data_IF_878323037884
#
_entry.id   IF_878323037884
#
_cell.length_a   1.000
_cell.length_b   1.000
_cell.length_c   1.000
_cell.angle_alpha   90.00
_cell.angle_beta   90.00
_cell.angle_gamma   90.00
#
_symmetry.space_group_name_H-M   'P 1'
#
loop_
_entity.id
_entity.type
_entity.pdbx_description
1 polymer ?
#
# COMPACT_ATOMS: atom_id res chain seq x y z
N UNK A 1 -3.08 -0.89 -17.71
CA UNK A 1 -4.15 -0.15 -17.10
C UNK A 1 -3.59 1.02 -16.73
N UNK A 2 -4.45 2.33 -16.30
CA UNK A 2 -3.59 2.76 -14.93
C UNK A 2 -3.89 2.70 -13.60
N UNK A 3 -3.09 2.83 -13.17
CA UNK A 3 -3.43 3.01 -11.41
C UNK A 3 -3.11 3.97 -10.69
N UNK A 4 -3.56 4.12 -9.78
CA UNK A 4 -3.36 5.17 -8.42
C UNK A 4 -2.12 4.86 -7.70
N UNK A 5 -1.26 6.06 -7.40
CA UNK A 5 -0.02 5.57 -6.64
C UNK A 5 0.48 7.08 -6.34
N UNK A 6 0.70 6.51 -4.60
CA UNK A 6 1.30 8.01 -4.04
C UNK A 6 2.76 7.96 -4.27
N UNK A 7 3.51 9.19 -4.78
CA UNK A 7 4.83 8.85 -5.24
C UNK A 7 5.55 9.89 -4.19
N UNK A 8 6.98 8.80 -4.32
CA UNK A 8 8.35 8.75 -3.16
C UNK A 8 9.70 9.63 -3.93
N UNK A 9 9.66 10.72 -3.32
CA UNK A 9 11.14 10.99 -4.40
C UNK A 9 12.24 10.68 -3.33
N UNK A 10 12.65 9.89 -4.31
CA UNK A 10 14.42 9.16 -3.98
C UNK A 10 15.46 10.02 -4.45
N UNK A 11 16.14 10.87 -3.50
CA UNK A 11 17.78 11.67 -4.16
C UNK A 11 18.36 10.94 -3.69
N UNK A 12 18.96 10.96 -5.00
CA UNK A 12 20.70 10.04 -5.20
C UNK A 12 21.55 11.10 -5.11
N UNK A 13 22.61 11.16 -4.00
CA UNK A 13 23.36 11.85 -3.66
C UNK A 13 24.82 11.15 -3.69
N UNK A 14 25.82 11.67 -4.63
CA UNK A 14 27.04 10.76 -4.93
C UNK A 14 27.97 11.97 -5.27
N UNK A 15 28.97 11.22 -4.90
CA UNK A 15 30.23 12.06 -5.52
C UNK A 15 30.46 12.00 -7.17
N UNK A 16 31.08 12.92 -7.95
CA UNK A 16 31.48 12.48 -8.87
C UNK A 16 32.15 11.51 -9.63
N UNK A 17 32.80 10.87 -8.39
CA UNK A 17 33.66 9.90 -9.23
C UNK A 17 32.97 8.29 -9.00
N UNK A 18 31.87 8.65 -8.94
CA UNK A 18 30.50 7.21 -9.34
C UNK A 18 29.64 7.55 -10.03
N UNK A 19 30.10 7.59 -11.34
CA UNK A 19 28.90 7.63 -12.68
C UNK A 19 28.13 6.22 -12.67
N UNK A 20 28.63 5.15 -12.81
CA UNK A 20 28.26 3.57 -13.21
C UNK A 20 27.39 3.43 -12.08
N UNK A 21 27.73 3.78 -10.68
CA UNK A 21 27.05 3.85 -9.87
C UNK A 21 25.65 4.12 -9.47
N UNK A 22 26.03 5.98 -9.48
CA UNK A 22 24.69 6.71 -9.77
C UNK A 22 23.46 6.28 -10.85
N UNK A 23 24.02 6.08 -12.28
CA UNK A 23 23.30 4.80 -13.35
C UNK A 23 22.54 3.82 -12.93
N UNK A 24 23.31 3.02 -12.11
CA UNK A 24 22.98 2.25 -11.78
C UNK A 24 21.85 2.08 -10.40
N UNK A 25 22.18 3.24 -9.30
CA UNK A 25 20.82 3.78 -8.87
C UNK A 25 19.57 4.14 -9.33
N UNK A 26 20.04 4.87 -10.33
CA UNK A 26 18.69 5.23 -10.80
C UNK A 26 17.75 4.04 -11.77
N UNK A 27 18.22 3.10 -11.97
CA UNK A 27 17.89 1.95 -12.76
C UNK A 27 17.10 1.01 -12.30
N UNK A 28 18.32 1.04 -10.16
CA UNK A 28 17.58 0.23 -9.76
C UNK A 28 15.88 0.60 -9.06
N UNK A 29 15.68 1.99 -9.32
CA UNK A 29 14.69 2.90 -8.52
C UNK A 29 13.40 2.47 -9.53
N UNK A 30 14.08 2.33 -11.21
CA UNK A 30 13.07 2.01 -12.44
C UNK A 30 12.79 1.09 -12.26
N UNK A 31 13.63 -0.28 -12.26
CA UNK A 31 13.32 -1.42 -11.84
C UNK A 31 12.11 -2.14 -10.76
N UNK A 32 13.12 -1.33 -10.13
CA UNK A 32 11.43 -1.38 -8.43
C UNK A 32 10.21 -0.94 -9.00
N UNK A 33 10.34 0.05 -9.59
CA UNK A 33 8.67 0.95 -10.24
C UNK A 33 7.95 -0.81 -10.66
N UNK A 34 8.85 -1.36 -11.89
CA UNK A 34 8.49 -2.03 -12.71
C UNK A 34 8.11 -3.41 -12.27
N UNK A 35 8.46 -3.67 -11.14
CA UNK A 35 8.19 -5.06 -10.19
C UNK A 35 7.30 -4.52 -9.11
N UNK A 36 7.09 -3.34 -8.36
CA UNK A 36 6.46 -3.44 -7.26
C UNK A 36 5.46 -2.15 -7.63
N UNK A 37 5.40 -1.05 -7.88
CA UNK A 37 4.63 -0.09 -7.72
C UNK A 37 2.65 -0.42 -8.07
N UNK A 38 2.65 -1.43 -8.98
CA UNK A 38 1.20 -1.55 -8.77
C UNK A 38 0.61 -2.33 -7.39
N UNK A 39 1.53 -3.40 -6.97
CA UNK A 39 1.08 -4.11 -5.75
C UNK A 39 1.34 -3.09 -4.69
N UNK A 40 2.59 -1.96 -4.65
CA UNK A 40 2.41 -1.35 -3.49
C UNK A 40 1.36 0.15 -3.65
N UNK A 41 1.22 0.15 -4.55
CA UNK A 41 0.56 1.44 -4.80
C UNK A 41 1.55 2.63 -4.66
N UNK A 42 2.61 2.55 -5.09
CA UNK A 42 4.08 3.92 -4.91
C UNK A 42 4.25 3.35 -6.20
N UNK A 43 4.95 4.79 -6.45
CA UNK A 43 5.99 5.21 -7.33
C UNK A 43 7.15 5.85 -7.23
N UNK A 44 8.15 5.48 -7.04
CA UNK A 44 9.50 6.10 -6.95
C UNK A 44 10.03 7.01 -8.18
N UNK A 45 10.32 8.50 -7.42
CA UNK A 45 10.45 9.45 -8.38
C UNK A 45 12.40 9.27 -8.55
N UNK A 46 13.20 9.05 -9.00
CA UNK A 46 14.53 9.31 -8.82
C UNK A 46 14.78 10.67 -9.17
N UNK A 47 15.55 11.55 -8.48
CA UNK A 47 15.98 13.38 -8.38
C UNK A 47 17.09 13.35 -8.57
N UNK A 48 17.63 13.82 -9.28
CA UNK A 48 19.68 13.70 -9.09
C UNK A 48 19.36 15.13 -9.80
N UNK A 49 20.61 16.00 -8.96
CA UNK A 49 21.10 17.67 -9.07
C UNK A 49 21.00 18.04 -10.55
N UNK A 50 21.61 17.05 -11.57
CA UNK A 50 21.84 17.57 -12.78
C UNK A 50 20.75 17.27 -13.61
N UNK A 51 19.58 17.02 -13.16
CA UNK A 51 18.10 16.78 -14.17
C UNK A 51 17.18 17.65 -13.55
N UNK A 52 17.40 17.84 -11.85
CA UNK A 52 15.95 18.26 -11.25
C UNK A 52 16.29 19.87 -10.60
N UNK A 53 17.63 20.97 -10.64
CA UNK A 53 17.87 21.79 -10.26
C UNK A 53 18.05 22.70 -11.49
N UNK A 54 16.96 23.85 -10.97
CA UNK A 54 17.27 25.17 -11.84
C UNK A 54 18.10 26.18 -11.08
N UNK A 55 18.81 26.41 -12.49
CA UNK A 55 19.55 27.73 -12.08
C UNK A 55 18.51 28.65 -11.44
N UNK A 56 19.58 28.96 -9.76
CA UNK A 56 18.88 30.37 -9.41
C UNK A 56 20.29 31.28 -9.36
N UNK A 57 20.02 32.60 -9.14
CA UNK A 57 21.11 33.53 -8.97
C UNK A 57 20.58 33.96 -7.24
N UNK A 58 22.26 34.59 -7.07
CA UNK A 58 21.98 35.35 -5.54
C UNK A 58 21.93 34.25 -4.61
N UNK A 59 22.01 33.23 -4.32
CA UNK A 59 21.79 32.13 -3.45
C UNK A 59 23.52 31.05 -3.72
N UNK A 60 23.92 30.85 -2.57
CA UNK A 60 25.17 29.97 -2.72
C UNK A 60 24.32 28.49 -3.81
N UNK A 61 25.29 28.51 -4.45
CA UNK A 61 24.97 26.78 -5.55
C UNK A 61 24.27 25.42 -4.89
N UNK A 62 25.12 25.46 -3.21
CA UNK A 62 24.38 24.27 -2.94
C UNK A 62 23.45 24.24 -2.17
N UNK A 63 23.08 25.83 -1.68
CA UNK A 63 21.75 26.15 -0.85
C UNK A 63 20.48 26.02 -1.94
N UNK A 64 20.52 26.51 -2.58
CA UNK A 64 19.74 26.30 -3.75
C UNK A 64 19.45 24.97 -4.34
N UNK A 65 20.44 24.09 -4.74
CA UNK A 65 20.35 22.67 -4.61
C UNK A 65 19.26 22.06 -3.47
N UNK A 66 19.89 22.42 -2.70
CA UNK A 66 19.28 21.97 -1.02
C UNK A 66 17.72 21.90 -1.04
N UNK A 67 17.86 23.44 -1.01
CA UNK A 67 16.25 23.94 -0.63
C UNK A 67 15.21 23.51 -2.14
N UNK A 68 15.84 23.03 -2.75
CA UNK A 68 15.07 22.67 -4.41
C UNK A 68 14.85 20.72 -4.06
N UNK A 69 16.27 20.31 -3.45
CA UNK A 69 15.66 19.00 -3.82
C UNK A 69 15.82 17.96 -2.97
N UNK A 70 16.68 18.45 -1.84
CA UNK A 70 16.77 17.98 -0.11
C UNK A 70 15.38 17.68 0.65
N UNK A 71 14.50 19.02 0.77
CA UNK A 71 14.04 19.30 1.72
C UNK A 71 12.39 18.64 0.77
N UNK A 72 12.57 18.85 -0.13
CA UNK A 72 11.23 17.75 -1.33
C UNK A 72 11.17 15.95 -1.22
N UNK A 73 12.21 15.48 -0.56
CA UNK A 73 12.79 14.23 -0.95
C UNK A 73 12.25 13.63 -0.01
N UNK A 74 11.91 12.42 0.14
CA UNK A 74 11.00 11.67 0.79
C UNK A 74 12.76 10.69 1.55
N UNK A 75 13.16 10.10 0.67
CA UNK A 75 14.27 8.88 0.65
C UNK A 75 15.88 9.59 0.24
N UNK A 76 16.52 9.22 0.29
CA UNK A 76 17.77 9.47 0.47
C UNK A 76 18.95 8.57 0.37
N UNK A 77 19.81 8.32 -0.71
CA UNK A 77 20.77 7.32 -1.12
C UNK A 77 21.62 7.95 -1.51
N UNK A 78 22.28 8.11 -0.62
CA UNK A 78 24.15 8.73 0.03
C UNK A 78 25.06 7.06 -0.67
N UNK A 79 25.79 7.76 -1.55
CA UNK A 79 27.10 6.19 -2.11
C UNK A 79 28.28 6.70 -1.84
N UNK A 80 29.30 6.14 -1.66
CA UNK A 80 30.68 7.09 -1.42
C UNK A 80 31.80 6.07 -2.09
N UNK A 81 33.10 6.32 -2.70
CA UNK A 81 33.82 5.13 -2.80
C UNK A 81 35.30 6.04 -2.47
N UNK A 82 35.95 7.11 -3.24
CA UNK A 82 37.01 7.31 -2.86
C UNK A 82 37.21 8.52 -2.79
N UNK A 83 36.02 9.65 -2.18
CA UNK A 83 35.84 11.10 -2.32
C UNK A 83 35.00 11.39 -1.53
N UNK A 84 35.03 11.46 -0.60
CA UNK A 84 33.63 12.99 0.14
C UNK A 84 33.19 13.84 -0.73
N UNK A 85 34.29 14.75 -1.59
CA UNK A 85 33.84 15.70 -2.44
C UNK A 85 34.15 16.77 -2.04
N UNK A 86 33.67 17.82 -2.78
CA UNK A 86 34.22 19.11 -2.46
C UNK A 86 33.50 20.07 -0.93
N UNK A 87 34.53 20.58 -0.40
CA UNK A 87 33.61 21.37 0.82
C UNK A 87 32.53 22.65 0.50
N UNK A 88 31.89 22.61 0.84
CA UNK A 88 30.52 23.81 0.56
C UNK A 88 30.88 24.69 1.30
N UNK A 89 31.84 25.46 2.15
CA UNK A 89 31.68 26.41 3.15
C UNK A 89 31.01 25.91 4.29
N UNK A 90 29.78 25.16 4.33
CA UNK A 90 29.12 25.18 5.66
C UNK A 90 29.18 23.70 6.17
N UNK A 91 29.31 22.74 4.92
CA UNK A 91 29.83 21.18 5.62
C UNK A 91 31.24 21.00 4.65
N UNK A 92 31.79 19.66 5.22
CA UNK A 92 32.69 19.18 4.68
C UNK A 92 32.44 18.39 3.27
N UNK A 93 31.73 18.24 2.49
CA UNK A 93 31.41 18.23 1.54
C UNK A 93 29.77 18.44 1.03
N UNK A 94 28.98 18.84 -0.15
CA UNK A 94 28.18 18.81 -0.69
C UNK A 94 27.13 17.40 -0.14
N UNK A 95 27.25 16.53 -0.70
CA UNK A 95 26.86 15.18 -0.15
C UNK A 95 26.55 15.47 1.26
N UNK A 96 27.44 15.57 2.28
CA UNK A 96 27.49 15.71 3.03
C UNK A 96 26.54 16.37 3.76
N UNK A 97 26.31 17.71 3.36
CA UNK A 97 25.48 18.74 3.92
C UNK A 97 24.02 18.35 3.36
N UNK A 98 23.86 17.93 2.38
CA UNK A 98 22.31 17.07 2.09
C UNK A 98 22.11 15.63 3.03
N UNK A 99 23.40 15.37 3.49
CA UNK A 99 22.91 14.02 4.42
C UNK A 99 22.25 14.34 5.89
N UNK A 100 23.00 15.35 6.45
CA UNK A 100 22.96 16.33 7.50
C UNK A 100 21.49 16.74 7.95
N UNK A 101 21.17 17.84 7.02
CA UNK A 101 20.27 18.05 6.71
C UNK A 101 18.83 17.12 6.56
N UNK A 102 18.92 16.17 5.77
CA UNK A 102 18.40 14.88 5.42
C UNK A 102 17.88 13.93 7.17
N UNK A 103 18.78 14.02 7.61
CA UNK A 103 18.76 13.11 8.84
C UNK A 103 18.29 13.95 10.15
N UNK A 104 18.50 15.52 10.09
CA UNK A 104 17.85 16.48 10.79
C UNK A 104 16.47 16.95 10.77
N UNK A 105 16.01 16.37 9.58
CA UNK A 105 14.44 16.16 9.13
C UNK A 105 14.15 14.63 9.64
N UNK A 106 14.48 14.12 10.15
CA UNK A 106 14.06 12.82 10.58
C UNK A 106 13.74 12.19 9.49
N UNK A 107 14.34 12.10 8.14
CA UNK A 107 14.01 11.09 6.99
C UNK A 107 15.18 10.27 6.56
N UNK A 108 14.16 8.96 5.93
CA UNK A 108 15.52 7.73 5.93
C UNK A 108 16.33 7.50 5.22
N UNK A 109 17.88 8.05 5.62
CA UNK A 109 19.38 8.34 4.71
C UNK A 109 20.23 6.76 4.64
N UNK A 110 19.84 6.64 3.67
CA UNK A 110 20.64 4.87 2.85
C UNK A 110 21.88 5.03 2.69
N UNK A 111 22.84 4.74 3.18
CA UNK A 111 24.14 4.97 2.84
C UNK A 111 25.20 4.03 2.65
N UNK A 112 25.64 4.13 1.51
CA UNK A 112 26.66 2.98 0.95
C UNK A 112 28.38 3.44 0.60
N UNK A 113 29.34 2.62 0.59
CA UNK A 113 30.25 2.79 0.71
C UNK A 113 30.87 1.82 -0.45
N UNK A 114 31.63 1.91 -1.39
CA UNK A 114 31.86 0.92 -2.40
C UNK A 114 33.02 0.26 -1.78
N UNK A 115 33.56 -0.94 -2.10
CA UNK A 115 34.96 -1.42 -1.71
C UNK A 115 35.38 -1.97 -3.61
N UNK A 116 34.76 -1.31 -4.07
CA UNK A 116 35.80 -1.95 -5.22
C UNK A 116 37.38 -1.17 -5.71
N UNK A 117 37.75 -1.86 -6.07
CA UNK A 117 39.31 -2.01 -6.13
C UNK A 117 40.03 -0.49 -6.75
N UNK A 118 40.55 0.20 -6.51
CA UNK A 118 41.51 1.11 -7.61
C UNK A 118 42.57 1.03 -7.04
N UNK A 119 43.20 1.52 -8.40
CA UNK A 119 45.03 1.70 -8.34
C UNK A 119 45.16 2.80 -7.23
N UNK A 120 46.29 2.24 -5.71
CA UNK A 120 46.31 3.34 -5.10
C UNK A 120 47.06 4.62 -5.40
N UNK A 121 47.78 4.19 -6.93
CA UNK A 121 48.35 5.52 -7.50
C UNK A 121 47.05 6.89 -7.35
N UNK A 122 46.20 6.05 -7.69
CA UNK A 122 44.70 7.11 -8.14
C UNK A 122 44.13 7.74 -6.86
N UNK A 123 44.32 7.26 -5.82
CA UNK A 123 43.82 7.41 -4.68
C UNK A 123 44.48 9.23 -4.23
N UNK A 124 43.49 9.69 -4.03
CA UNK A 124 43.75 11.03 -3.07
C UNK A 124 43.80 11.16 -1.98
N UNK A 125 44.82 11.02 -1.16
CA UNK A 125 45.14 10.73 0.08
C UNK A 125 44.51 11.29 1.25
N UNK A 126 44.12 12.92 0.66
CA UNK A 126 43.25 13.82 1.65
C UNK A 126 42.01 13.30 1.59
N UNK A 127 41.07 13.44 0.19
CA UNK A 127 40.05 12.70 0.52
C UNK A 127 39.82 11.80 0.84
N UNK A 128 40.68 10.93 0.78
CA UNK A 128 40.42 9.43 1.40
C UNK A 128 40.42 9.60 2.95
N UNK A 129 41.53 9.95 3.17
CA UNK A 129 41.14 10.57 4.91
C UNK A 129 40.11 11.10 5.50
N UNK A 130 39.72 11.92 4.54
CA UNK A 130 38.42 12.42 5.15
C UNK A 130 37.13 11.72 5.50
N UNK A 131 37.08 10.96 4.32
CA UNK A 131 36.04 9.85 3.76
C UNK A 131 36.41 8.69 4.90
N UNK A 132 37.23 8.67 5.10
CA UNK A 132 37.04 7.51 6.49
C UNK A 132 37.13 7.75 8.00
N UNK A 133 37.16 9.38 8.20
CA UNK A 133 36.45 10.24 8.95
C UNK A 133 35.76 10.02 9.24
N UNK A 134 34.86 10.04 8.11
CA UNK A 134 33.24 10.58 7.75
C UNK A 134 32.85 9.12 8.20
N UNK A 135 33.09 8.47 7.64
CA UNK A 135 32.52 6.91 7.82
C UNK A 135 32.94 6.08 8.70
N UNK A 136 34.07 6.37 9.62
CA UNK A 136 33.93 5.80 11.41
C UNK A 136 33.23 7.11 12.18
N UNK A 137 32.32 8.44 11.86
CA UNK A 137 31.77 9.07 12.73
C UNK A 137 30.09 8.47 12.25
N UNK A 138 29.98 8.33 11.01
CA UNK A 138 28.59 7.77 10.42
C UNK A 138 28.64 5.93 11.09
N UNK A 139 29.52 5.06 11.50
CA UNK A 139 29.00 4.22 11.97
C UNK A 139 28.29 4.00 13.67
N UNK A 140 28.61 4.90 14.09
CA UNK A 140 28.92 5.12 15.26
C UNK A 140 27.33 6.08 15.52
N UNK A 141 26.26 5.99 14.32
CA UNK A 141 25.21 6.77 14.69
C UNK A 141 24.20 6.09 13.56
N UNK A 142 24.76 5.38 12.51
CA UNK A 142 23.75 4.79 11.46
C UNK A 142 24.54 3.51 10.90
N UNK A 143 23.14 2.75 10.70
CA UNK A 143 24.07 1.40 9.89
C UNK A 143 24.32 1.65 8.14
N UNK A 144 25.49 1.04 8.11
CA UNK A 144 25.88 1.74 6.32
C UNK A 144 25.46 0.66 5.73
N UNK A 145 25.49 0.22 4.41
CA UNK A 145 25.74 -0.43 3.48
C UNK A 145 26.90 -0.47 2.96
N UNK A 146 27.42 -1.70 1.81
CA UNK A 146 28.36 -1.78 1.21
C UNK A 146 28.41 -2.38 0.35
N UNK A 147 28.96 -2.53 -1.03
CA UNK A 147 28.62 -2.64 -2.44
C UNK A 147 30.23 -3.17 -3.16
N UNK A 148 30.15 -4.08 -4.14
CA UNK A 148 31.85 -4.27 -4.76
C UNK A 148 31.77 -3.78 -6.03
N UNK A 149 30.37 -3.71 -7.26
CA UNK A 149 30.10 -3.66 -8.19
C UNK A 149 28.93 -2.70 -8.68
N UNK A 150 28.74 -2.17 -9.50
CA UNK A 150 27.42 -1.31 -10.12
C UNK A 150 26.15 -2.74 -10.19
N UNK A 151 26.53 -3.33 -10.25
CA UNK A 151 25.63 -4.12 -10.35
C UNK A 151 24.94 -4.70 -8.92
N UNK A 152 26.03 -5.04 -8.19
CA UNK A 152 26.20 -5.02 -6.84
C UNK A 152 25.19 -4.20 -6.30
N UNK A 153 25.54 -2.99 -6.52
CA UNK A 153 25.14 -1.72 -5.93
C UNK A 153 23.86 -1.62 -6.18
N UNK A 154 23.13 -2.09 -7.12
CA UNK A 154 21.88 -1.85 -8.32
C UNK A 154 20.46 -2.70 -7.10
N UNK A 155 21.49 -4.54 -6.98
CA UNK A 155 20.61 -5.26 -6.31
C UNK A 155 20.76 -4.84 -4.69
N UNK A 156 21.34 -4.61 -4.00
CA UNK A 156 21.42 -3.54 -2.75
C UNK A 156 20.58 -2.91 -2.57
N UNK A 157 20.31 -1.93 -3.47
CA UNK A 157 19.82 -0.71 -3.37
C UNK A 157 18.41 -0.89 -3.79
N UNK A 158 18.11 -1.85 -4.43
CA UNK A 158 16.66 -2.22 -4.80
C UNK A 158 15.90 -2.75 -3.87
N UNK A 159 16.69 -4.00 -3.09
CA UNK A 159 16.63 -4.35 -1.84
C UNK A 159 16.19 -3.90 -0.58
N UNK A 160 16.85 -2.70 -0.96
CA UNK A 160 16.53 -1.95 0.48
C UNK A 160 15.96 -0.96 0.17
N UNK A 161 15.31 -0.80 -0.74
CA UNK A 161 13.83 0.43 -1.20
C UNK A 161 12.73 -0.23 -0.86
N UNK A 162 12.40 -1.42 -1.02
CA UNK A 162 11.60 -2.25 -1.10
C UNK A 162 11.37 -2.63 0.27
N UNK A 163 12.24 -2.62 1.33
CA UNK A 163 12.06 -2.99 2.84
C UNK A 163 11.80 -1.39 3.26
N UNK A 164 12.65 -0.27 2.97
CA UNK A 164 12.17 0.75 3.27
C UNK A 164 11.00 1.79 2.86
N UNK A 165 10.62 1.34 1.96
CA UNK A 165 8.80 1.80 1.13
C UNK A 165 8.00 0.76 2.10
N UNK A 166 8.15 -0.19 2.61
CA UNK A 166 7.22 -1.49 3.55
C UNK A 166 7.27 -0.81 4.96
N UNK A 167 8.57 -0.32 5.66
CA UNK A 167 8.44 0.21 6.64
C UNK A 167 7.55 1.75 7.05
N UNK A 168 7.99 2.33 5.78
CA UNK A 168 7.26 3.50 5.63
C UNK A 168 5.24 3.64 5.27
N UNK A 169 5.02 2.77 4.71
CA UNK A 169 3.88 2.18 4.66
C UNK A 169 2.81 1.72 5.54
N UNK A 170 3.99 0.84 6.83
CA UNK A 170 3.56 0.24 7.93
C UNK A 170 3.70 1.72 8.91
N UNK A 171 4.64 2.17 8.60
CA UNK A 171 5.04 3.60 9.95
C UNK A 171 3.54 4.58 9.57
N UNK A 172 2.73 4.66 8.96
CA UNK A 172 1.42 5.64 8.87
C UNK A 172 1.68 6.29 10.17
N UNK A 173 1.44 7.42 9.97
CA UNK A 173 0.74 8.08 11.39
C UNK A 173 -0.37 7.25 11.69
N UNK A 174 -1.58 7.02 12.65
CA UNK A 174 -2.28 6.87 12.77
C UNK A 174 -3.27 7.88 12.10
N UNK A 175 -4.11 7.46 10.96
CA UNK A 175 -5.06 8.25 10.30
C UNK A 175 -5.43 9.11 11.34
N UNK A 176 -5.50 10.20 10.98
CA UNK A 176 -6.11 11.10 12.14
C UNK A 176 -7.34 11.45 12.35
N UNK A 177 -8.06 10.34 12.48
CA UNK A 177 -9.58 9.94 12.98
C UNK A 177 -9.62 11.82 13.28
N UNK A 178 -10.49 12.67 12.26
CA UNK A 178 -10.45 13.98 12.04
C UNK A 178 -11.80 13.63 13.63
N UNK A 179 -11.24 14.69 14.58
CA UNK A 179 -12.83 14.59 15.54
C UNK A 179 -13.95 14.71 15.03
N UNK A 180 -14.91 14.21 15.22
CA UNK A 180 -15.98 14.19 14.28
C UNK A 180 -16.77 15.93 14.25
N UNK A 181 -15.95 16.72 14.87
CA UNK A 181 -16.26 17.82 15.05
C UNK A 181 -15.98 18.79 13.57
N UNK A 182 -14.58 17.82 13.02
CA UNK A 182 -13.86 18.65 12.52
C UNK A 182 -14.49 18.18 10.67
N UNK A 183 -14.72 17.20 11.28
CA UNK A 183 -15.43 16.35 9.70
C UNK A 183 -17.21 17.27 9.66
N UNK A 184 -17.23 17.29 10.53
CA UNK A 184 -19.25 18.16 10.13
C UNK A 184 -18.55 19.47 9.81
N UNK A 185 -17.76 20.43 10.76
CA UNK A 185 -17.17 21.80 10.24
C UNK A 185 -16.97 21.77 8.53
N UNK A 186 -16.35 20.45 7.86
CA UNK A 186 -15.97 20.30 6.92
C UNK A 186 -17.30 20.00 5.96
N UNK A 187 -18.21 19.56 6.29
CA UNK A 187 -19.22 19.15 5.87
C UNK A 187 -20.12 20.27 5.99
N UNK A 188 -19.96 20.86 6.88
CA UNK A 188 -20.82 22.42 7.03
C UNK A 188 -20.48 23.19 6.28
N UNK A 189 -19.19 23.38 5.96
CA UNK A 189 -18.63 24.62 5.23
C UNK A 189 -19.01 24.02 2.99
N UNK A 190 -19.13 22.60 3.45
CA UNK A 190 -19.13 21.79 1.66
C UNK A 190 -20.47 22.19 1.60
N UNK A 191 -21.76 22.21 2.58
CA UNK A 191 -22.81 22.50 2.51
C UNK A 191 -23.51 23.57 2.11
N UNK A 192 -22.14 24.89 2.86
CA UNK A 192 -22.81 25.97 2.65
C UNK A 192 -22.11 26.61 1.31
N UNK A 193 -20.91 26.15 0.81
CA UNK A 193 -20.59 26.54 -0.38
C UNK A 193 -21.37 25.82 -1.29
N UNK A 194 -22.29 24.10 -1.25
CA UNK A 194 -22.86 24.10 -2.14
C UNK A 194 -24.43 24.66 -1.92
N UNK A 195 -24.64 25.85 -1.44
CA UNK A 195 -25.85 26.30 -1.66
C UNK A 195 -25.48 27.59 -1.84
N UNK A 196 -23.85 28.28 -1.52
CA UNK A 196 -24.34 29.18 -2.22
C UNK A 196 -23.66 29.75 -3.38
N UNK A 197 -22.94 28.64 -4.11
CA UNK A 197 -23.17 28.46 -5.54
C UNK A 197 -23.85 27.41 -6.33
N UNK A 198 -24.56 27.54 -5.48
CA UNK A 198 -25.89 26.62 -6.37
C UNK A 198 -25.69 24.87 -6.97
N UNK A 199 -24.38 24.20 -6.39
CA UNK A 199 -23.81 23.31 -7.06
C UNK A 199 -25.34 22.16 -6.46
N UNK A 200 -25.58 21.85 -7.67
CA UNK A 200 -26.32 20.28 -8.08
C UNK A 200 -25.34 19.54 -7.60
N UNK A 201 -26.20 17.86 -7.04
CA UNK A 201 -25.20 16.71 -7.32
C UNK A 201 -24.59 16.49 -8.62
N UNK A 202 -25.77 16.90 -9.72
CA UNK A 202 -24.76 16.80 -11.13
C UNK A 202 -23.69 17.13 -11.33
N UNK A 203 -23.73 18.67 -10.86
CA UNK A 203 -22.31 19.76 -10.88
C UNK A 203 -21.14 19.16 -10.30
N UNK A 204 -21.36 18.81 -9.04
CA UNK A 204 -20.37 18.04 -8.50
C UNK A 204 -19.95 16.78 -8.66
N UNK A 205 -20.57 16.16 -9.75
CA UNK A 205 -19.93 14.54 -9.79
C UNK A 205 -19.21 15.11 -11.45
N UNK A 206 -19.87 15.88 -12.07
CA UNK A 206 -18.89 16.61 -13.25
C UNK A 206 -17.54 17.20 -12.90
N UNK A 207 -17.46 18.05 -11.56
CA UNK A 207 -16.30 18.53 -11.16
C UNK A 207 -15.24 17.23 -10.80
N UNK A 208 -15.85 16.33 -9.98
CA UNK A 208 -14.76 15.18 -9.51
C UNK A 208 -14.23 14.39 -10.42
N UNK A 209 -15.21 13.90 -11.25
CA UNK A 209 -14.67 13.25 -12.63
C UNK A 209 -14.05 14.03 -13.50
N UNK A 210 -13.72 15.51 -13.76
CA UNK A 210 -13.11 16.30 -13.73
C UNK A 210 -11.41 16.49 -13.42
N UNK A 211 -11.47 16.11 -12.39
CA UNK A 211 -10.82 16.73 -11.59
C UNK A 211 -9.76 15.12 -11.10
N UNK A 212 -10.77 14.12 -10.84
CA UNK A 212 -10.00 13.14 -10.30
C UNK A 212 -9.79 11.97 -10.94
N UNK A 213 -10.76 11.88 -12.64
CA UNK A 213 -11.18 10.63 -13.48
C UNK A 213 -12.13 9.97 -12.89
N UNK A 214 -12.73 9.28 -13.44
CA UNK A 214 -14.04 8.45 -13.64
C UNK A 214 -13.38 7.51 -12.05
N UNK A 215 -14.23 7.65 -10.66
CA UNK A 215 -13.97 6.53 -9.49
C UNK A 215 -14.13 5.31 -10.27
N UNK A 216 -13.45 3.91 -9.86
CA UNK A 216 -14.14 2.82 -9.66
C UNK A 216 -15.13 3.26 -9.30
N UNK A 217 -16.26 2.97 -9.79
CA UNK A 217 -17.67 2.82 -9.17
C UNK A 217 -17.65 1.66 -8.64
N UNK A 218 -17.93 0.97 -7.13
CA UNK A 218 -18.42 0.02 -6.87
C UNK A 218 -19.51 -0.41 -8.13
N UNK A 219 -18.83 -1.58 -8.63
CA UNK A 219 -19.64 -2.38 -9.70
C UNK A 219 -21.18 -2.39 -9.34
N UNK A 220 -21.98 -1.00 -10.03
CA UNK A 220 -23.18 -1.18 -9.62
C UNK A 220 -23.55 -2.52 -9.49
N UNK A 221 -24.93 -2.44 -8.68
CA UNK A 221 -25.53 -4.20 -8.60
C UNK A 221 -25.78 -3.96 -10.05
N UNK A 222 -25.68 -5.17 -10.70
CA UNK A 222 -26.13 -5.10 -12.05
C UNK A 222 -27.49 -4.91 -12.56
N UNK A 223 -27.95 -3.96 -13.12
CA UNK A 223 -29.59 -3.15 -13.05
C UNK A 223 -29.22 -3.56 -14.16
N UNK A 224 -30.80 -4.56 -15.37
CA UNK A 224 -30.76 -5.20 -16.31
C UNK A 224 -30.90 -4.16 -17.39
N UNK A 225 -29.72 -4.68 -18.67
CA UNK A 225 -30.10 -4.36 -20.07
C UNK A 225 -31.49 -4.96 -20.59
N UNK A 226 -32.59 -4.23 -20.93
CA UNK A 226 -33.48 -4.96 -21.43
C UNK A 226 -33.63 -5.98 -22.98
N UNK A 227 -32.45 -6.27 -22.89
CA UNK A 227 -32.33 -7.23 -24.02
C UNK A 227 -32.42 -8.73 -23.85
N UNK A 228 -33.32 -9.43 -24.87
CA UNK A 228 -34.02 -10.45 -24.68
C UNK A 228 -32.74 -11.74 -24.46
N UNK A 229 -32.57 -11.69 -23.45
CA UNK A 229 -31.46 -13.38 -23.04
C UNK A 229 -32.23 -14.37 -22.72
N UNK A 230 -32.00 -15.21 -22.99
CA UNK A 230 -32.29 -16.51 -23.52
C UNK A 230 -31.49 -17.46 -22.25
N UNK A 231 -32.07 -18.22 -21.54
CA UNK A 231 -30.83 -18.75 -20.73
C UNK A 231 -30.45 -20.06 -21.29
N UNK A 232 -29.42 -21.06 -20.90
CA UNK A 232 -29.34 -21.88 -21.31
C UNK A 232 -29.91 -23.27 -21.52
N UNK A 233 -31.52 -22.92 -20.77
CA UNK A 233 -32.52 -24.11 -21.00
C UNK A 233 -33.57 -23.07 -22.32
N UNK A 234 -33.24 -22.27 -22.78
CA UNK A 234 -34.13 -21.06 -23.77
C UNK A 234 -34.66 -20.34 -23.23
N UNK A 235 -34.94 -20.70 -22.05
CA UNK A 235 -36.26 -20.06 -21.72
C UNK A 235 -35.85 -18.28 -21.25
N UNK A 236 -36.55 -17.40 -21.03
CA UNK A 236 -36.48 -16.04 -20.42
C UNK A 236 -35.29 -15.57 -19.63
N UNK A 237 -34.83 -15.01 -19.29
CA UNK A 237 -33.81 -14.90 -18.44
C UNK A 237 -34.51 -13.58 -17.57
N UNK A 238 -34.57 -13.89 -16.13
CA UNK A 238 -34.98 -12.29 -15.57
C UNK A 238 -34.58 -12.02 -14.08
N UNK A 239 -34.99 -11.36 -13.57
CA UNK A 239 -34.26 -11.38 -11.81
C UNK A 239 -35.60 -11.26 -10.90
N UNK A 240 -35.80 -11.71 -9.96
CA UNK A 240 -36.57 -12.02 -8.54
C UNK A 240 -36.83 -10.15 -7.87
N UNK A 241 -37.22 -10.60 -6.99
CA UNK A 241 -37.84 -9.21 -6.00
C UNK A 241 -36.17 -9.03 -5.40
N UNK A 242 -35.65 -9.82 -4.81
CA UNK A 242 -34.49 -9.71 -3.80
C UNK A 242 -33.55 -9.75 -4.58
N UNK A 243 -33.03 -9.37 -6.16
CA UNK A 243 -32.02 -9.01 -6.87
C UNK A 243 -31.57 -10.61 -7.61
N UNK A 244 -32.32 -11.64 -7.55
CA UNK A 244 -31.57 -12.68 -8.42
C UNK A 244 -31.47 -13.25 -9.67
N UNK A 245 -30.27 -13.24 -10.63
CA UNK A 245 -30.19 -13.37 -11.72
C UNK A 245 -31.06 -14.59 -12.08
N UNK A 246 -32.14 -15.05 -12.62
CA UNK A 246 -32.96 -16.23 -13.18
C UNK A 246 -33.32 -16.81 -14.41
N UNK A 247 -33.75 -17.95 -14.97
CA UNK A 247 -34.51 -18.33 -15.78
C UNK A 247 -35.31 -18.55 -15.69
N UNK A 248 -36.70 -18.39 -16.12
CA UNK A 248 -38.17 -18.72 -15.87
C UNK A 248 -38.53 -20.10 -16.66
N UNK A 249 -38.78 -21.07 -15.85
CA UNK A 249 -39.49 -22.43 -16.54
C UNK A 249 -40.22 -22.36 -16.29
N UNK A 250 -41.08 -23.31 -17.32
CA UNK A 250 -42.62 -23.96 -17.41
C UNK A 250 -42.53 -24.46 -16.35
N UNK A 251 -43.39 -24.88 -15.20
CA UNK A 251 -43.68 -26.05 -14.64
C UNK A 251 -44.31 -27.13 -15.15
N UNK A 252 -43.82 -28.36 -14.97
CA UNK A 252 -44.04 -29.53 -15.95
C UNK A 252 -45.16 -29.99 -15.15
N UNK A 253 -45.41 -29.73 -14.02
CA UNK A 253 -46.96 -30.19 -13.20
C UNK A 253 -48.12 -28.97 -12.84
N UNK A 254 -47.70 -27.89 -13.39
CA UNK A 254 -48.71 -26.95 -13.59
C UNK A 254 -48.60 -26.03 -14.68
N UNK A 255 -49.56 -26.54 -15.51
CA UNK A 255 -49.48 -25.72 -16.92
C UNK A 255 -49.86 -24.14 -16.93
N UNK A 256 -48.70 -23.88 -17.15
CA UNK A 256 -49.14 -22.09 -17.08
C UNK A 256 -48.37 -21.63 -16.01
N UNK A 257 -47.82 -22.52 -14.83
CA UNK A 257 -47.05 -21.87 -13.89
C UNK A 257 -45.34 -21.54 -14.61
N UNK A 258 -44.37 -20.81 -13.86
CA UNK A 258 -42.79 -20.82 -14.15
C UNK A 258 -42.43 -20.54 -12.67
N UNK A 259 -41.27 -21.43 -12.61
CA UNK A 259 -40.68 -21.46 -11.73
C UNK A 259 -39.08 -20.75 -11.89
N UNK A 260 -38.38 -20.18 -10.73
CA UNK A 260 -37.10 -19.58 -10.85
C UNK A 260 -35.99 -20.46 -11.37
N UNK A 261 -35.49 -20.79 -12.00
CA UNK A 261 -33.98 -21.07 -12.41
C UNK A 261 -32.77 -20.30 -11.59
N UNK A 262 -32.08 -20.39 -10.53
CA UNK A 262 -31.09 -19.27 -10.27
C UNK A 262 -29.81 -19.45 -11.11
N UNK A 263 -29.08 -18.37 -11.92
CA UNK A 263 -28.22 -18.58 -12.34
C UNK A 263 -27.44 -17.89 -11.88
N UNK A 264 -28.05 -16.33 -11.29
CA UNK A 264 -26.87 -16.16 -9.89
C UNK A 264 -27.46 -15.34 -9.19
N UNK A 265 -26.59 -16.06 -8.00
CA UNK A 265 -27.27 -15.02 -6.83
C UNK A 265 -26.69 -13.32 -6.83
N UNK A 266 -28.04 -12.64 -6.33
CA UNK A 266 -27.46 -11.37 -5.94
C UNK A 266 -26.03 -10.58 -5.14
N UNK A 267 -25.74 -10.24 -5.22
CA UNK A 267 -24.08 -9.49 -4.96
C UNK A 267 -24.86 -9.13 -3.09
N UNK A 268 -25.70 -8.41 -2.84
CA UNK A 268 -25.35 -8.73 -1.57
C UNK A 268 -25.85 -9.77 -0.48
N UNK A 269 -26.38 -10.61 -0.99
CA UNK A 269 -26.70 -12.16 -0.75
C UNK A 269 -25.16 -12.74 -0.86
N UNK A 270 -24.18 -13.00 -1.62
CA UNK A 270 -22.92 -13.24 -1.91
C UNK A 270 -22.33 -12.40 -0.81
N UNK A 271 -22.30 -11.46 -0.83
CA UNK A 271 -21.75 -10.42 0.78
C UNK A 271 -21.87 -10.85 1.85
N UNK A 272 -23.41 -11.12 2.14
CA UNK A 272 -23.65 -11.37 3.28
C UNK A 272 -23.25 -12.70 3.53
N UNK A 273 -23.03 -13.89 2.90
CA UNK A 273 -23.01 -14.93 3.00
C UNK A 273 -21.37 -14.77 3.42
N UNK A 274 -20.67 -14.26 2.90
CA UNK A 274 -18.98 -14.36 2.51
C UNK A 274 -18.82 -13.91 4.18
N UNK A 275 -19.29 -12.66 4.88
CA UNK A 275 -19.25 -12.36 5.82
C UNK A 275 -19.99 -12.95 7.16
N UNK A 276 -20.99 -14.09 7.07
CA UNK A 276 -21.49 -14.57 7.66
C UNK A 276 -20.20 -15.45 8.10
N UNK A 277 -19.50 -16.50 7.00
CA UNK A 277 -18.33 -17.14 6.82
C UNK A 277 -16.79 -16.32 7.89
N UNK A 278 -16.77 -15.50 7.38
CA UNK A 278 -15.53 -15.41 7.71
C UNK A 278 -15.51 -14.48 9.43
N UNK A 279 -16.83 -14.33 9.73
CA UNK A 279 -16.97 -13.87 11.08
C UNK A 279 -17.18 -15.65 12.21
N UNK A 280 -17.70 -16.62 11.32
CA UNK A 280 -17.96 -17.81 12.18
C UNK A 280 -16.15 -18.50 12.19
N UNK A 281 -15.99 -18.13 10.75
CA UNK A 281 -14.16 -18.94 11.35
C UNK A 281 -13.69 -17.72 12.25
N UNK A 282 -13.50 -16.82 12.18
CA UNK A 282 -12.86 -15.91 13.40
C UNK A 282 -12.67 -16.46 14.53
N UNK A 283 -14.24 -16.51 14.46
CA UNK A 283 -14.60 -17.00 16.08
C UNK A 283 -14.01 -18.06 16.67
N UNK A 284 -14.20 -18.90 16.18
CA UNK A 284 -14.01 -20.65 16.06
C UNK A 284 -11.91 -20.16 16.37
N UNK A 285 -11.24 -19.28 15.16
CA UNK A 285 -10.23 -19.15 16.02
C UNK A 285 -9.93 -18.62 17.13
N UNK A 286 -10.66 -17.44 17.56
CA UNK A 286 -10.70 -16.87 18.44
C UNK A 286 -10.55 -17.93 19.89
N UNK A 287 -11.36 -18.77 19.70
CA UNK A 287 -11.92 -20.13 20.67
C UNK A 287 -10.26 -21.07 20.80
N UNK A 288 -9.87 -21.12 19.86
CA UNK A 288 -8.66 -22.17 19.95
C UNK A 288 -7.96 -20.99 20.61
N UNK A 289 -7.23 -20.20 20.21
CA UNK A 289 -6.29 -18.89 20.98
C UNK A 289 -6.56 -18.77 22.25
N UNK A 290 -7.95 -18.89 23.08
CA UNK A 290 -8.53 -18.75 24.24
C UNK A 290 -7.81 -20.13 25.01
N UNK A 291 -7.71 -21.31 24.56
CA UNK A 291 -7.84 -22.70 24.72
C UNK A 291 -5.75 -22.50 24.77
N UNK A 292 -5.06 -22.08 23.38
CA UNK A 292 -3.79 -22.23 23.88
C UNK A 292 -3.07 -21.02 24.97
N UNK A 293 -4.00 -20.01 25.36
CA UNK A 293 -3.71 -18.94 25.84
C UNK A 293 -3.89 -19.37 27.58
N UNK A 294 -4.52 -20.08 27.73
CA UNK A 294 -5.22 -20.70 28.85
C UNK A 294 -4.09 -22.12 29.32
N UNK A 295 -3.43 -22.88 28.41
CA UNK A 295 -2.11 -23.69 28.02
C UNK A 295 -0.94 -23.11 28.41
N UNK A 296 -0.50 -21.92 28.23
CA UNK A 296 0.34 -20.60 28.27
C UNK A 296 1.79 -20.84 26.94
N UNK A 297 1.09 -21.32 25.91
CA UNK A 297 1.66 -22.06 24.90
C UNK A 297 1.59 -20.55 23.90
N UNK A 298 0.60 -19.96 24.24
CA UNK A 298 0.75 -18.34 23.31
C UNK A 298 0.69 -17.36 24.40
N UNK A 299 1.41 -16.29 23.90
CA UNK A 299 0.56 -14.47 24.87
C UNK A 299 0.45 -13.65 24.42
N UNK A 300 -0.01 -12.79 25.23
CA UNK A 300 -1.03 -12.00 24.09
C UNK A 300 -0.89 -10.80 25.08
N UNK A 301 -0.89 -9.43 24.49
CA UNK A 301 -0.81 -7.91 25.15
C UNK A 301 -2.39 -7.76 25.90
N UNK A 302 -2.36 -7.32 27.10
CA UNK A 302 -3.58 -7.32 27.63
C UNK A 302 -4.65 -6.18 26.60
N UNK A 303 -4.59 -5.04 25.93
CA UNK A 303 -5.20 -4.52 25.40
C UNK A 303 -5.67 -5.14 24.14
N UNK A 304 -4.74 -6.18 23.01
CA UNK A 304 -5.47 -6.72 22.66
C UNK A 304 -6.01 -7.98 22.96
N UNK A 305 -6.01 -8.54 24.53
CA UNK A 305 -7.38 -9.37 24.51
C UNK A 305 -8.33 -8.85 25.14
N UNK A 306 -8.35 -7.77 25.95
CA UNK A 306 -9.89 -6.86 25.91
C UNK A 306 -10.37 -6.82 25.01
N UNK A 307 -10.00 -6.52 23.49
CA UNK A 307 -10.29 -6.21 21.96
C UNK A 307 -10.87 -7.39 21.73
N UNK A 308 -9.94 -8.55 21.60
CA UNK A 308 -10.74 -9.73 20.80
C UNK A 308 -11.86 -10.20 22.12
N UNK A 309 -11.54 -10.10 23.05
CA UNK A 309 -13.12 -10.49 23.85
C UNK A 309 -14.31 -9.78 23.68
N UNK A 310 -14.34 -8.25 23.70
CA UNK A 310 -15.38 -7.39 23.45
C UNK A 310 -15.57 -7.86 21.81
N UNK A 311 -15.41 -8.19 21.24
CA UNK A 311 -15.77 -8.99 19.59
C UNK A 311 -16.12 -10.08 19.36
N UNK A 312 -15.12 -10.98 20.13
CA UNK A 312 -15.77 -12.25 20.44
C UNK A 312 -17.69 -11.89 20.91
N UNK A 313 -17.76 -10.90 22.26
CA UNK A 313 -18.90 -10.85 22.44
C UNK A 313 -19.93 -10.36 21.21
N UNK A 314 -19.66 -9.49 20.47
CA UNK A 314 -20.17 -8.95 19.68
C UNK A 314 -20.49 -10.11 18.35
N UNK A 315 -20.05 -11.08 18.15
CA UNK A 315 -19.84 -11.69 17.11
C UNK A 315 -21.12 -12.74 18.17
N UNK A 316 -21.34 -13.24 19.27
CA UNK A 316 -22.03 -13.87 20.10
C UNK A 316 -23.60 -13.44 19.66
N UNK A 317 -23.55 -12.18 19.72
CA UNK A 317 -25.06 -11.12 19.82
C UNK A 317 -25.41 -10.90 18.71
N UNK A 318 -24.34 -11.03 17.60
CA UNK A 318 -25.22 -11.02 16.01
C UNK A 318 -25.59 -12.65 15.56
N UNK A 319 -25.09 -13.73 15.79
CA UNK A 319 -25.35 -14.98 15.42
C UNK A 319 -25.66 -15.88 16.69
N UNK A 320 -25.88 -15.47 17.86
CA UNK A 320 -26.13 -16.74 19.01
C UNK A 320 -25.26 -17.61 19.09
N UNK A 321 -24.42 -17.56 19.80
CA UNK A 321 -23.72 -18.61 20.68
C UNK A 321 -23.45 -19.87 20.70
N UNK A 322 -24.75 -20.56 20.65
CA UNK A 322 -25.20 -22.01 20.00
C UNK A 322 -25.24 -22.12 18.45
N UNK A 323 -25.63 -21.42 17.70
CA UNK A 323 -25.45 -21.14 16.00
C UNK A 323 -23.78 -21.14 16.04
N UNK A 324 -23.04 -20.78 16.37
CA UNK A 324 -21.77 -20.27 16.47
C UNK A 324 -20.81 -21.49 16.75
N UNK A 325 -21.49 -22.09 17.77
CA UNK A 325 -20.36 -23.52 18.27
C UNK A 325 -20.89 -24.43 17.60
N UNK A 326 -22.26 -24.64 17.09
CA UNK A 326 -22.99 -26.05 16.34
C UNK A 326 -23.11 -25.44 14.81
N UNK A 327 -21.38 -24.82 14.37
CA UNK A 327 -21.73 -24.52 12.91
C UNK A 327 -21.22 -25.55 11.91
N UNK A 328 -20.32 -26.30 12.54
CA UNK A 328 -19.85 -27.50 11.93
C UNK A 328 -19.62 -28.15 13.25
N UNK A 329 -19.54 -29.91 12.58
CA UNK A 329 -19.60 -31.08 13.36
C UNK A 329 -17.51 -31.84 13.44
N UNK A 330 -17.38 -31.71 12.51
CA UNK A 330 -16.34 -32.40 11.86
C UNK A 330 -14.95 -31.46 11.52
N UNK A 331 -13.88 -32.13 11.32
CA UNK A 331 -12.66 -31.47 10.54
C UNK A 331 -13.14 -31.01 8.90
N UNK A 332 -13.73 -31.86 8.29
CA UNK A 332 -14.04 -31.96 6.96
C UNK A 332 -15.49 -30.91 6.82
N UNK A 333 -16.28 -30.65 7.63
CA UNK A 333 -17.16 -29.82 7.50
C UNK A 333 -16.06 -28.10 7.99
N UNK A 334 -15.51 -28.31 8.73
CA UNK A 334 -14.96 -27.02 8.96
C UNK A 334 -13.53 -26.91 7.99
N UNK A 335 -13.19 -27.59 7.18
CA UNK A 335 -12.38 -27.34 5.75
C UNK A 335 -13.38 -27.10 4.42
N UNK A 336 -14.23 -27.71 4.74
CA UNK A 336 -15.91 -27.11 3.93
C UNK A 336 -16.18 -25.66 3.99
N UNK A 337 -16.21 -25.29 5.03
CA UNK A 337 -16.61 -23.83 5.62
C UNK A 337 -15.48 -23.09 4.79
N UNK A 338 -14.15 -23.05 5.13
CA UNK A 338 -12.79 -22.62 4.87
C UNK A 338 -13.19 -22.28 3.00
N UNK A 339 -13.52 -23.34 2.39
CA UNK A 339 -13.12 -23.46 0.65
C UNK A 339 -14.64 -22.97 0.43
N UNK A 340 -15.85 -22.73 1.06
CA UNK A 340 -17.37 -21.78 0.83
C UNK A 340 -16.23 -20.43 1.13
N UNK A 341 -16.18 -19.70 1.68
CA UNK A 341 -15.80 -18.26 2.35
C UNK A 341 -14.61 -17.88 1.00
N UNK A 342 -13.75 -19.23 0.69
CA UNK A 342 -12.68 -18.67 -0.65
C UNK A 342 -13.34 -18.71 -1.74
N UNK A 343 -14.26 -19.46 -2.01
CA UNK A 343 -15.18 -18.57 -3.19
C UNK A 343 -15.98 -18.31 -3.67
N UNK A 344 -16.65 -17.57 -2.33
CA UNK A 344 -17.68 -16.49 -2.08
C UNK A 344 -16.71 -15.10 -2.01
N UNK A 345 -15.28 -15.22 -1.66
CA UNK A 345 -14.27 -14.27 -1.78
C UNK A 345 -14.01 -13.98 -3.39
N UNK A 346 -13.75 -15.11 -3.75
CA UNK A 346 -12.90 -14.96 -5.61
C UNK A 346 -14.33 -14.53 -6.35
N UNK A 347 -15.56 -14.90 -5.97
CA UNK A 347 -16.23 -14.16 -6.84
C UNK A 347 -16.88 -12.60 -6.74
N UNK A 348 -16.15 -12.11 -5.18
CA UNK A 348 -16.47 -10.79 -5.01
C UNK A 348 -15.11 -10.39 -5.01
N UNK A 349 -13.90 -10.64 -6.19
CA UNK A 349 -12.82 -10.35 -6.33
C UNK A 349 -11.63 -10.48 -5.51
N UNK A 350 -11.91 -10.94 -4.18
CA UNK A 350 -10.40 -11.26 -3.54
C UNK A 350 -9.77 -12.22 -4.79
N UNK A 351 -8.56 -12.82 -4.11
CA UNK A 351 -7.32 -13.84 -4.72
C UNK A 351 -8.01 -14.93 -4.39
N UNK A 352 -8.16 -16.37 -4.74
CA UNK A 352 -8.34 -17.29 -4.30
C UNK A 352 -7.04 -17.97 -3.24
N UNK A 353 -7.95 -18.64 -2.34
CA UNK A 353 -7.20 -19.05 -1.28
C UNK A 353 -7.24 -17.90 -0.16
N UNK A 354 -7.92 -16.74 -0.26
CA UNK A 354 -7.91 -15.79 0.39
C UNK A 354 -8.62 -16.08 1.62
N UNK A 355 -7.81 -16.75 2.92
CA UNK A 355 -8.80 -16.83 4.37
C UNK A 355 -8.46 -16.43 5.55
N UNK A 356 -7.87 -15.33 5.45
CA UNK A 356 -7.58 -14.45 6.61
C UNK A 356 -8.91 -13.57 7.09
N UNK A 357 -9.24 -13.72 8.30
CA UNK A 357 -10.72 -13.69 8.65
C UNK A 357 -10.18 -12.52 10.16
#
# INVERSE_FOLDING_TARGET
MSFTANAIRVLIASPSDLPEERKAAIEAVYEWNAQHALAESVVLLSVAWETHSVPRSGVRPQAAINEQLTESADILIGMFWTKLGTSTGAAESGTVEEIDQFVAQGKPALLYFSHRPIDPNKIDLRQHKRLKAFQAATYKNALVGSFTSPDDSKATVSRNLLAQVRQMSLAKPPRRRMPKIDEAMKLTELMVAHKTHNITPEIYNDFREALFGKSKSKAPPTVPSATSEVGPNGYRVGYTKEGDKVEWLPDDENPGEEWPMILRRNDNAVADAAGEFADVIWYDRKLVLLANLKEGSETIESGIYEGMLKAMKRTEKKYGKKKLRNYYHNDFEWGMLNGKLSALRWVLGDDWDMLDT
#
